data_IF_788422644502
#
_entry.id   IF_788422644502
#
_cell.length_a   1.000
_cell.length_b   1.000
_cell.length_c   1.000
_cell.angle_alpha   90.00
_cell.angle_beta   90.00
_cell.angle_gamma   90.00
#
_symmetry.space_group_name_H-M   'P 1'
#
loop_
_entity.id
_entity.type
_entity.pdbx_description
1 polymer ?
#
# COMPACT_ATOMS: atom_id res chain seq x y z
N UNK A 1 9.76 15.07 44.31
CA UNK A 1 8.86 14.99 45.76
C UNK A 1 7.37 14.19 45.32
N UNK A 2 7.25 13.27 45.83
CA UNK A 2 5.79 12.87 46.18
C UNK A 2 4.64 12.78 45.10
N UNK A 3 4.15 11.76 44.67
CA UNK A 3 3.25 10.86 45.53
C UNK A 3 2.83 9.30 44.04
N UNK A 4 3.28 8.46 44.76
CA UNK A 4 2.75 7.13 44.26
C UNK A 4 1.39 6.91 45.23
N UNK A 5 0.36 6.35 43.84
CA UNK A 5 -0.93 5.93 44.52
C UNK A 5 -1.38 4.59 44.05
N UNK A 6 -1.10 3.40 44.91
CA UNK A 6 -0.79 1.63 44.78
C UNK A 6 -2.73 1.80 45.05
N UNK A 7 -2.71 0.37 44.59
CA UNK A 7 -4.18 -0.54 45.15
C UNK A 7 -5.67 -0.23 45.00
N UNK A 8 -6.43 -0.56 44.02
CA UNK A 8 -7.04 -1.86 44.84
C UNK A 8 -7.50 -3.25 44.30
N UNK A 9 -7.00 -3.97 44.65
CA UNK A 9 -7.06 -5.22 44.74
C UNK A 9 -8.91 -6.04 45.01
N UNK A 10 -9.39 -6.49 44.28
CA UNK A 10 -11.14 -6.58 44.70
C UNK A 10 -11.18 -8.54 44.49
N UNK A 11 -10.91 -8.83 45.32
CA UNK A 11 -11.11 -10.60 45.04
C UNK A 11 -12.16 -10.69 45.18
N UNK A 12 -13.33 -11.56 44.90
CA UNK A 12 -14.59 -11.66 45.20
C UNK A 12 -14.56 -13.21 45.52
N UNK A 13 -14.63 -14.01 46.35
CA UNK A 13 -14.71 -15.12 46.84
C UNK A 13 -15.84 -15.83 47.32
N UNK A 14 -16.69 -17.06 46.82
CA UNK A 14 -18.07 -17.74 47.39
C UNK A 14 -19.11 -17.50 46.24
N UNK A 15 -20.10 -18.63 46.34
CA UNK A 15 -19.90 -19.67 47.31
C UNK A 15 -20.72 -20.85 46.24
N UNK A 16 -19.61 -22.22 46.98
CA UNK A 16 -20.25 -23.63 46.42
C UNK A 16 -21.58 -24.25 46.44
N UNK A 17 -22.46 -24.91 45.54
CA UNK A 17 -22.71 -26.16 45.78
C UNK A 17 -23.97 -26.93 44.66
N UNK A 18 -24.04 -27.67 44.23
CA UNK A 18 -24.96 -28.16 43.34
C UNK A 18 -24.69 -29.13 43.24
N UNK A 19 -24.38 -30.56 43.26
CA UNK A 19 -24.42 -31.94 42.36
C UNK A 19 -25.43 -32.46 42.28
N UNK A 20 -26.06 -33.41 41.01
CA UNK A 20 -26.62 -34.34 41.26
C UNK A 20 -26.94 -34.97 39.54
N UNK A 21 -26.51 -36.65 39.84
CA UNK A 21 -26.55 -37.59 39.29
C UNK A 21 -26.99 -37.58 37.17
N UNK A 22 -26.59 -38.50 36.93
CA UNK A 22 -26.10 -40.00 36.24
C UNK A 22 -27.92 -39.90 35.66
N UNK A 23 -27.64 -40.70 34.76
CA UNK A 23 -28.81 -41.98 33.95
C UNK A 23 -28.23 -42.29 32.40
N UNK A 24 -28.06 -43.92 33.11
CA UNK A 24 -27.16 -44.77 31.97
C UNK A 24 -28.62 -45.62 31.74
N UNK A 25 -28.42 -46.33 31.00
CA UNK A 25 -29.25 -47.79 30.26
C UNK A 25 -30.21 -46.97 28.96
N UNK A 26 -30.94 -47.99 28.14
CA UNK A 26 -30.18 -48.94 27.83
C UNK A 26 -30.61 -49.49 26.17
N UNK A 27 -29.90 -50.85 25.34
CA UNK A 27 -29.56 -50.86 24.27
C UNK A 27 -31.36 -51.66 23.85
N UNK A 28 -31.69 -51.69 22.39
CA UNK A 28 -32.63 -52.34 22.16
C UNK A 28 -32.22 -52.59 20.10
N UNK A 29 -31.56 -53.99 20.23
CA UNK A 29 -31.30 -54.45 18.92
C UNK A 29 -32.82 -55.13 18.50
N UNK A 30 -32.70 -54.51 17.49
CA UNK A 30 -33.89 -55.46 16.36
C UNK A 30 -33.62 -55.11 14.77
N UNK A 31 -32.97 -56.20 14.17
CA UNK A 31 -32.63 -55.50 12.49
C UNK A 31 -33.74 -55.16 11.95
N UNK A 32 -32.87 -54.81 10.49
CA UNK A 32 -33.42 -54.50 9.42
C UNK A 32 -32.90 -53.71 8.30
N UNK A 33 -32.48 -54.37 7.38
CA UNK A 33 -31.87 -53.85 6.15
C UNK A 33 -32.30 -52.84 5.66
N UNK A 34 -31.44 -51.79 5.60
CA UNK A 34 -31.50 -50.24 4.94
C UNK A 34 -30.19 -49.23 5.37
N UNK A 35 -29.26 -49.35 4.94
CA UNK A 35 -28.32 -48.18 5.43
C UNK A 35 -28.72 -46.85 4.87
N UNK A 36 -29.13 -46.37 6.22
CA UNK A 36 -29.42 -44.62 5.73
C UNK A 36 -27.61 -44.35 5.43
N UNK A 37 -27.49 -43.82 4.50
CA UNK A 37 -26.33 -42.59 3.68
C UNK A 37 -26.42 -41.56 5.03
N UNK A 38 -25.66 -41.55 5.80
CA UNK A 38 -25.10 -40.18 6.92
C UNK A 38 -24.79 -39.43 5.78
N UNK A 39 -25.59 -38.51 5.24
CA UNK A 39 -25.44 -37.17 5.55
C UNK A 39 -24.74 -36.68 6.33
N UNK A 40 -23.38 -36.64 6.23
CA UNK A 40 -22.38 -35.62 7.00
C UNK A 40 -22.96 -33.91 6.48
N UNK A 41 -23.51 -33.26 7.13
CA UNK A 41 -23.79 -32.25 7.14
C UNK A 41 -22.46 -31.33 7.71
N UNK A 42 -22.00 -31.04 6.21
CA UNK A 42 -20.64 -30.32 6.84
C UNK A 42 -20.96 -29.06 7.42
N UNK A 43 -20.30 -29.47 8.77
CA UNK A 43 -20.12 -27.91 9.84
C UNK A 43 -19.73 -26.72 8.78
N UNK A 44 -20.30 -25.62 7.87
CA UNK A 44 -19.40 -24.58 7.58
C UNK A 44 -18.74 -24.13 8.19
N UNK A 45 -17.26 -24.21 7.60
CA UNK A 45 -16.14 -23.93 8.19
C UNK A 45 -16.46 -21.99 7.78
N UNK A 46 -16.32 -21.50 9.18
CA UNK A 46 -16.70 -19.96 9.07
C UNK A 46 -15.25 -19.62 8.67
N UNK A 47 -15.02 -19.52 7.20
CA UNK A 47 -13.54 -18.68 6.53
C UNK A 47 -12.53 -18.13 7.39
N UNK A 48 -11.95 -17.86 8.33
CA UNK A 48 -11.37 -17.34 8.65
C UNK A 48 -10.18 -16.36 8.39
N UNK A 49 -10.60 -15.60 6.75
CA UNK A 49 -10.26 -14.77 6.06
C UNK A 49 -11.77 -14.30 5.62
N UNK A 50 -11.81 -12.98 5.32
CA UNK A 50 -12.72 -12.05 4.43
C UNK A 50 -12.77 -11.96 3.29
N UNK A 51 -13.93 -12.84 2.57
CA UNK A 51 -14.12 -13.05 0.94
C UNK A 51 -14.77 -10.95 0.48
N UNK A 52 -14.17 -10.25 -0.46
CA UNK A 52 -14.44 -9.01 -0.72
C UNK A 52 -14.42 -9.46 -2.45
N UNK A 53 -15.55 -8.39 -3.18
CA UNK A 53 -15.91 -8.53 -4.51
C UNK A 53 -14.32 -7.59 -5.13
N UNK A 54 -14.36 -7.78 -6.21
CA UNK A 54 -12.67 -6.67 -6.56
C UNK A 54 -13.23 -5.60 -6.84
N UNK A 55 -14.17 -4.62 -6.57
CA UNK A 55 -14.74 -3.64 -6.72
C UNK A 55 -14.40 -2.87 -5.05
N UNK A 56 -14.25 -3.83 -4.08
CA UNK A 56 -14.18 -3.37 -3.09
C UNK A 56 -12.49 -3.70 -2.61
N UNK A 57 -11.96 -4.76 -3.49
CA UNK A 57 -10.39 -4.76 -3.70
C UNK A 57 -9.59 -3.46 -4.05
N UNK A 58 -10.09 -2.95 -5.28
CA UNK A 58 -10.12 -2.10 -6.06
C UNK A 58 -9.75 -0.41 -4.86
N UNK A 59 -10.95 -0.57 -4.58
CA UNK A 59 -10.55 0.64 -3.53
C UNK A 59 -9.53 0.61 -2.27
N UNK A 60 -9.38 -0.78 -1.64
CA UNK A 60 -8.26 -0.91 -1.11
C UNK A 60 -6.83 -0.95 -1.68
N UNK A 61 -7.00 -0.93 -2.85
CA UNK A 61 -5.56 -0.74 -3.37
C UNK A 61 -5.15 0.71 -3.46
N UNK A 62 -6.63 1.52 -3.49
CA UNK A 62 -5.89 2.96 -3.43
C UNK A 62 -5.74 3.70 -2.38
N UNK A 63 -5.72 2.76 -1.29
CA UNK A 63 -5.28 3.34 0.16
C UNK A 63 -3.80 3.79 0.62
N UNK A 64 -3.16 4.62 0.79
CA UNK A 64 -2.10 4.40 1.59
C UNK A 64 -1.84 3.44 3.33
N UNK A 65 -2.39 2.46 3.08
CA UNK A 65 -2.12 1.36 4.34
C UNK A 65 -1.04 0.73 4.50
N UNK A 66 -0.17 0.54 3.32
CA UNK A 66 0.65 0.00 3.95
C UNK A 66 0.35 -1.67 3.07
N UNK A 67 -0.92 -1.63 2.39
CA UNK A 67 -1.23 -3.06 1.83
C UNK A 67 -0.01 -4.12 1.13
N UNK A 68 -0.31 -5.02 0.91
CA UNK A 68 0.04 -6.16 0.17
C UNK A 68 -0.56 -6.81 -0.84
N UNK A 69 -0.57 -7.16 -2.43
CA UNK A 69 -1.29 -7.95 -2.77
C UNK A 69 -0.68 -8.60 -3.31
N UNK A 70 -1.66 -10.25 -3.30
CA UNK A 70 -0.32 -11.68 -3.42
C UNK A 70 -1.08 -12.33 -4.64
N UNK A 71 -0.51 -12.51 -5.39
CA UNK A 71 -0.87 -13.70 -6.48
C UNK A 71 -0.58 -15.02 -6.08
N UNK A 72 -1.00 -15.74 -5.71
CA UNK A 72 -1.11 -17.10 -5.64
C UNK A 72 -1.21 -17.94 -6.63
N UNK A 73 -1.10 -17.32 -8.27
CA UNK A 73 -0.71 -18.77 -9.25
C UNK A 73 0.97 -19.03 -9.56
N UNK A 74 1.13 -19.40 -10.53
CA UNK A 74 2.19 -19.96 -10.75
C UNK A 74 3.01 -19.16 -11.92
N UNK A 75 4.58 -18.79 -11.91
CA UNK A 75 5.47 -18.15 -12.00
C UNK A 75 4.71 -18.01 -13.57
N UNK A 76 4.80 -18.96 -14.37
CA UNK A 76 4.32 -18.81 -15.75
C UNK A 76 3.05 -18.08 -15.94
N UNK A 77 1.82 -18.27 -15.07
CA UNK A 77 0.89 -17.49 -15.16
C UNK A 77 1.25 -15.89 -14.79
N UNK A 78 1.85 -15.90 -13.93
CA UNK A 78 2.09 -14.30 -13.19
C UNK A 78 3.16 -13.34 -14.43
N UNK A 79 4.16 -14.06 -15.25
CA UNK A 79 4.89 -13.20 -15.70
C UNK A 79 4.28 -13.15 -17.08
N UNK A 80 3.06 -14.00 -17.15
CA UNK A 80 2.22 -13.72 -18.91
C UNK A 80 1.22 -12.66 -18.47
N UNK A 81 0.91 -11.79 -16.93
CA UNK A 81 0.36 -11.10 -16.92
C UNK A 81 -0.47 -11.08 -15.50
N UNK A 82 0.00 -9.91 -14.74
CA UNK A 82 -0.16 -9.82 -13.14
C UNK A 82 -0.87 -8.46 -12.59
N UNK A 83 -1.75 -8.25 -11.46
CA UNK A 83 -2.61 -6.77 -11.39
C UNK A 83 -0.73 -6.59 -10.72
N UNK A 84 -0.88 -5.07 -10.69
CA UNK A 84 0.18 -4.13 -10.87
C UNK A 84 0.91 -4.05 -9.39
N UNK A 85 1.99 -3.70 -8.56
CA UNK A 85 2.67 -4.86 -7.75
C UNK A 85 2.34 -5.25 -6.51
N UNK A 86 1.35 -6.39 -7.41
CA UNK A 86 1.40 -8.15 -6.60
C UNK A 86 2.91 -8.41 -6.31
N UNK A 87 2.68 -9.09 -5.56
CA UNK A 87 3.78 -10.30 -5.23
C UNK A 87 3.16 -11.07 -5.61
N UNK A 88 4.25 -12.10 -5.97
CA UNK A 88 3.91 -13.65 -6.39
C UNK A 88 4.45 -14.57 -5.28
N UNK A 89 3.49 -15.41 -4.55
CA UNK A 89 3.47 -16.37 -3.57
C UNK A 89 2.45 -17.46 -3.93
N UNK A 90 3.35 -18.16 -4.79
CA UNK A 90 2.30 -19.41 -5.35
C UNK A 90 2.04 -20.26 -4.13
N UNK A 91 0.36 -20.96 -4.19
CA UNK A 91 -0.38 -21.52 -3.09
C UNK A 91 0.51 -22.84 -2.97
N UNK A 92 1.00 -23.14 -4.21
CA UNK A 92 1.39 -24.19 -3.27
C UNK A 92 2.97 -24.78 -3.11
N UNK A 93 3.28 -23.34 -2.58
CA UNK A 93 4.48 -23.22 -1.59
C UNK A 93 4.29 -22.35 -0.40
N UNK A 94 2.76 -21.82 0.22
CA UNK A 94 2.63 -21.76 1.46
C UNK A 94 2.47 -23.29 2.41
N UNK A 95 3.46 -23.31 2.93
CA UNK A 95 3.20 -24.64 3.74
C UNK A 95 2.61 -24.20 5.25
N UNK A 96 3.79 -24.66 6.05
CA UNK A 96 3.51 -24.60 7.50
C UNK A 96 4.49 -23.34 7.92
N UNK A 97 5.30 -22.76 7.48
CA UNK A 97 5.96 -21.59 8.30
C UNK A 97 5.51 -20.49 7.47
N UNK A 98 5.68 -19.33 8.11
CA UNK A 98 5.27 -18.19 7.46
C UNK A 98 6.23 -17.40 6.53
N UNK A 99 5.52 -17.09 5.44
CA UNK A 99 6.14 -16.69 3.96
C UNK A 99 7.21 -15.46 4.23
N UNK A 100 8.68 -15.08 3.57
CA UNK A 100 9.33 -14.68 4.11
C UNK A 100 8.86 -13.07 3.39
N UNK A 101 7.89 -12.88 2.59
CA UNK A 101 7.64 -12.01 2.15
C UNK A 101 6.03 -11.00 2.37
N UNK A 102 6.14 -11.96 3.67
CA UNK A 102 4.93 -11.25 4.63
C UNK A 102 5.21 -11.60 5.78
N UNK A 103 6.35 -10.90 6.24
CA UNK A 103 6.60 -10.81 8.06
C UNK A 103 5.51 -10.24 9.17
N UNK A 104 5.06 -9.21 8.60
CA UNK A 104 3.74 -8.44 10.00
C UNK A 104 2.25 -9.81 9.61
N UNK A 105 1.76 -10.24 10.83
CA UNK A 105 1.13 -10.60 11.03
C UNK A 105 -0.38 -9.97 10.50
N UNK A 106 -0.02 -8.81 11.10
CA UNK A 106 -1.39 -7.59 11.32
C UNK A 106 -1.22 -6.71 9.28
N UNK A 107 -0.62 -7.10 8.83
CA UNK A 107 -0.18 -7.05 7.36
C UNK A 107 -1.80 -6.88 6.15
N UNK A 108 -2.48 -6.07 5.73
CA UNK A 108 -3.29 -6.08 5.44
C UNK A 108 -3.20 -6.63 3.70
N UNK A 109 -4.01 -8.08 3.49
CA UNK A 109 -2.89 -9.07 2.16
C UNK A 109 -4.09 -8.77 1.64
N UNK A 110 -3.88 -8.69 0.26
CA UNK A 110 -5.20 -8.76 -0.90
C UNK A 110 -4.99 -10.21 -1.69
N UNK A 111 -5.48 -11.23 -1.46
CA UNK A 111 -5.17 -12.09 -2.30
C UNK A 111 -6.02 -12.86 -3.09
N UNK A 112 -5.27 -12.98 -4.53
CA UNK A 112 -5.82 -13.81 -5.67
C UNK A 112 -5.37 -14.84 -6.55
N UNK A 113 -6.22 -15.53 -7.36
CA UNK A 113 -5.61 -16.56 -8.32
C UNK A 113 -6.02 -16.42 -9.55
N UNK A 114 -6.09 -17.59 -10.20
CA UNK A 114 -6.38 -17.41 -11.50
C UNK A 114 -8.16 -17.57 -11.79
N UNK A 115 -8.70 -18.32 -10.56
CA UNK A 115 -10.77 -18.20 -11.11
C UNK A 115 -11.17 -18.16 -9.44
N UNK A 116 -10.41 -18.02 -8.42
CA UNK A 116 -10.83 -17.99 -7.39
C UNK A 116 -10.77 -19.15 -5.95
N UNK A 117 -10.06 -20.30 -6.97
CA UNK A 117 -10.10 -21.53 -6.22
C UNK A 117 -8.70 -21.95 -5.20
N UNK A 118 -7.06 -21.26 -5.69
CA UNK A 118 -6.14 -21.21 -4.94
C UNK A 118 -5.87 -20.30 -4.10
N UNK A 119 -6.58 -19.26 -4.61
CA UNK A 119 -6.64 -17.72 -3.99
C UNK A 119 -7.65 -17.85 -2.21
N UNK A 120 -8.67 -18.92 -2.10
CA UNK A 120 -9.44 -19.37 -0.73
C UNK A 120 -8.81 -20.23 -0.27
N UNK A 121 -7.89 -21.31 -1.11
CA UNK A 121 -7.01 -22.05 -0.29
C UNK A 121 -5.49 -21.63 0.51
N UNK A 122 -5.48 -21.08 -0.17
CA UNK A 122 -4.14 -19.72 0.17
C UNK A 122 -4.53 -18.92 1.41
N UNK A 123 -5.52 -17.98 1.53
CA UNK A 123 -6.19 -17.18 2.16
C UNK A 123 -6.31 -17.67 3.63
N UNK A 124 -7.00 -19.16 3.76
CA UNK A 124 -6.84 -20.27 4.53
C UNK A 124 -5.79 -20.40 5.41
N UNK A 125 -4.74 -20.53 4.50
CA UNK A 125 -3.39 -21.65 5.03
C UNK A 125 -2.63 -19.47 6.13
N UNK A 126 -2.84 -18.43 5.44
CA UNK A 126 -2.44 -17.54 6.07
C UNK A 126 -3.08 -17.04 7.29
N UNK A 127 -4.32 -17.45 6.72
CA UNK A 127 -5.88 -17.27 8.22
C UNK A 127 -5.27 -18.49 9.76
N UNK A 128 -4.60 -19.50 9.45
CA UNK A 128 -4.64 -20.83 10.10
C UNK A 128 -3.15 -20.83 10.68
N UNK A 129 -2.51 -19.17 10.13
CA UNK A 129 -0.83 -18.79 10.46
C UNK A 129 -1.16 -17.72 11.31
N UNK A 130 -1.99 -17.48 11.46
CA UNK A 130 -2.59 -15.76 12.51
C UNK A 130 -2.36 -14.72 11.81
N UNK A 131 -2.60 -14.72 10.33
CA UNK A 131 -2.70 -13.39 9.60
C UNK A 131 -3.94 -13.27 10.08
N UNK A 132 -4.16 -11.72 10.20
CA UNK A 132 -5.47 -11.47 10.92
C UNK A 132 -6.63 -10.34 9.59
N UNK A 133 -5.29 -9.92 8.98
CA UNK A 133 -6.39 -9.17 7.61
C UNK A 133 -6.13 -9.41 6.31
N UNK A 134 -6.75 -10.74 6.16
CA UNK A 134 -6.41 -11.31 5.05
C UNK A 134 -7.78 -11.75 4.08
N UNK A 135 -7.66 -10.63 3.05
CA UNK A 135 -8.90 -10.59 2.62
C UNK A 135 -8.86 -11.25 0.76
N UNK A 136 -9.79 -12.07 0.39
CA UNK A 136 -9.54 -12.98 -1.04
C UNK A 136 -10.65 -12.64 -1.70
N UNK A 137 -10.11 -12.47 -2.86
CA UNK A 137 -11.17 -11.11 -3.63
C UNK A 137 -11.28 -12.15 -5.78
N UNK A 138 -11.22 -13.41 -5.16
CA UNK A 138 -11.56 -13.78 -6.27
C UNK A 138 -10.19 -14.20 -7.62
N UNK A 139 -10.83 -14.55 -8.42
CA UNK A 139 -10.25 -14.60 -9.90
C UNK A 139 -9.56 -13.32 -10.97
N UNK A 140 -8.07 -13.31 -11.40
CA UNK A 140 -7.86 -12.60 -12.67
C UNK A 140 -9.09 -12.76 -14.03
N UNK A 141 -9.11 -13.88 -14.14
CA UNK A 141 -10.04 -14.15 -14.92
C UNK A 141 -11.21 -12.88 -15.20
N UNK A 142 -11.71 -12.79 -14.16
CA UNK A 142 -12.97 -11.60 -13.75
C UNK A 142 -12.72 -9.95 -13.67
N UNK A 143 -11.27 -9.89 -13.51
CA UNK A 143 -10.52 -8.77 -12.95
C UNK A 143 -10.42 -7.66 -14.33
N UNK A 144 -11.23 -6.89 -14.20
CA UNK A 144 -11.34 -5.37 -15.31
C UNK A 144 -10.75 -4.20 -14.94
N UNK A 145 -9.38 -4.08 -13.76
CA UNK A 145 -8.22 -3.23 -13.69
C UNK A 145 -7.44 -3.58 -14.88
N UNK A 146 -5.86 -2.71 -14.20
CA UNK A 146 -4.93 -2.74 -15.32
C UNK A 146 -4.17 -4.40 -14.81
N UNK A 147 -3.35 -4.83 -15.69
CA UNK A 147 -2.88 -5.91 -15.87
C UNK A 147 -1.06 -5.77 -16.73
N UNK A 148 -0.59 -5.94 -15.79
CA UNK A 148 1.18 -5.84 -16.46
C UNK A 148 1.89 -6.88 -16.55
N UNK A 149 2.83 -7.50 -17.65
CA UNK A 149 3.58 -8.20 -17.76
C UNK A 149 5.29 -7.69 -17.00
N UNK A 150 6.11 -8.62 -17.19
CA UNK A 150 7.09 -8.80 -16.99
C UNK A 150 8.33 -7.93 -17.43
N UNK A 151 7.73 -8.02 -19.03
CA UNK A 151 8.20 -7.05 -20.03
C UNK A 151 7.90 -5.29 -20.00
N UNK A 152 6.83 -5.22 -19.40
CA UNK A 152 6.10 -4.22 -19.25
C UNK A 152 5.64 -3.20 -17.64
N UNK A 153 6.05 -4.00 -17.40
CA UNK A 153 6.75 -3.42 -15.53
C UNK A 153 6.83 -2.02 -15.72
N UNK A 154 8.22 -1.90 -16.20
CA UNK A 154 8.70 -0.78 -16.32
C UNK A 154 8.26 0.66 -17.09
N UNK A 155 7.37 0.09 -17.96
CA UNK A 155 6.45 1.10 -18.97
C UNK A 155 5.12 1.52 -17.70
N UNK A 156 4.73 0.90 -16.79
CA UNK A 156 3.56 1.32 -16.08
C UNK A 156 4.31 2.45 -15.03
N UNK A 157 5.21 1.84 -14.70
CA UNK A 157 5.84 2.79 -13.15
C UNK A 157 6.59 4.35 -14.25
N UNK A 158 7.17 4.36 -15.31
CA UNK A 158 6.89 5.46 -16.26
C UNK A 158 6.51 6.08 -16.69
N UNK A 159 4.93 5.57 -16.63
CA UNK A 159 3.29 6.53 -17.14
C UNK A 159 2.89 6.26 -15.99
N UNK A 160 3.27 6.60 -14.36
CA UNK A 160 2.69 6.98 -13.30
C UNK A 160 4.00 8.17 -12.34
N UNK A 161 5.04 8.08 -13.14
CA UNK A 161 5.99 8.80 -12.68
C UNK A 161 5.79 10.16 -13.22
N UNK A 162 5.52 11.44 -12.35
CA UNK A 162 5.43 12.34 -12.09
C UNK A 162 6.90 13.26 -13.39
N UNK A 163 5.95 14.08 -14.05
CA UNK A 163 7.21 14.75 -15.05
C UNK A 163 7.33 16.39 -14.90
N UNK A 164 8.55 16.63 -15.12
CA UNK A 164 9.03 18.27 -14.76
C UNK A 164 9.20 18.50 -16.28
N UNK A 165 8.33 19.94 -16.81
CA UNK A 165 9.09 20.86 -17.40
C UNK A 165 9.22 22.25 -17.11
N UNK A 166 10.61 22.58 -17.84
CA UNK A 166 10.90 23.86 -17.77
C UNK A 166 10.53 24.44 -19.17
N UNK A 167 9.87 25.47 -19.15
CA UNK A 167 9.11 26.23 -20.59
C UNK A 167 8.78 25.34 -21.66
N UNK A 168 8.39 24.17 -21.40
CA UNK A 168 7.74 22.88 -21.87
C UNK A 168 8.94 22.18 -22.63
N UNK A 169 10.03 22.02 -21.91
CA UNK A 169 11.55 21.19 -21.90
C UNK A 169 11.57 20.33 -20.86
N UNK A 170 10.94 18.86 -20.80
CA UNK A 170 11.02 18.27 -20.06
C UNK A 170 12.51 17.76 -19.40
N UNK A 171 12.79 17.79 -18.00
CA UNK A 171 14.22 17.54 -17.31
C UNK A 171 13.79 16.22 -16.58
N UNK A 172 14.88 15.78 -16.64
CA UNK A 172 15.27 14.53 -15.80
C UNK A 172 15.05 14.87 -14.21
N UNK A 173 13.93 14.16 -13.17
CA UNK A 173 13.93 14.31 -11.95
C UNK A 173 13.79 13.32 -11.37
N UNK A 174 14.43 13.46 -10.03
CA UNK A 174 14.68 11.94 -9.00
C UNK A 174 13.49 12.89 -8.15
N UNK A 175 12.29 12.24 -7.61
CA UNK A 175 11.44 12.49 -6.93
C UNK A 175 11.39 11.72 -5.32
N UNK A 176 10.74 12.81 -4.62
CA UNK A 176 10.73 11.78 -3.26
C UNK A 176 9.68 11.22 -2.79
N UNK A 177 9.40 10.05 -2.11
CA UNK A 177 8.79 9.20 -1.64
C UNK A 177 8.03 10.08 -0.60
N UNK A 178 7.21 11.35 -0.69
CA UNK A 178 6.54 11.59 0.17
C UNK A 178 5.19 12.32 0.03
N UNK A 179 4.01 12.42 0.93
CA UNK A 179 2.49 12.80 1.10
C UNK A 179 2.69 14.38 0.17
N UNK A 180 3.48 15.50 0.39
CA UNK A 180 3.60 16.67 -0.67
C UNK A 180 3.93 16.32 -2.09
N UNK A 181 4.67 15.19 -2.36
CA UNK A 181 5.08 14.59 -3.90
C UNK A 181 3.61 14.11 -4.67
N UNK A 182 2.81 13.38 -3.68
CA UNK A 182 1.36 12.69 -4.04
C UNK A 182 0.69 13.77 -3.84
N UNK A 183 0.13 14.85 -3.20
CA UNK A 183 -0.06 15.96 -3.48
C UNK A 183 -0.08 17.19 -4.62
N UNK A 184 1.12 16.77 -5.28
CA UNK A 184 1.33 16.87 -6.58
C UNK A 184 0.98 16.70 -7.90
N UNK A 185 1.02 15.49 -7.48
CA UNK A 185 0.45 14.33 -8.74
C UNK A 185 -0.99 14.87 -8.60
N UNK A 186 -2.05 14.36 -7.73
CA UNK A 186 -2.92 14.77 -8.02
C UNK A 186 -3.23 16.25 -8.54
N UNK A 187 -2.18 16.89 -8.05
CA UNK A 187 -2.88 18.59 -8.94
C UNK A 187 -2.18 18.29 -10.68
N UNK A 188 -2.22 17.37 -11.00
CA UNK A 188 -1.53 17.59 -12.46
C UNK A 188 -2.54 17.76 -13.08
N UNK A 189 -2.67 18.22 -14.78
CA UNK A 189 -1.61 19.22 -14.98
C UNK A 189 -1.16 20.15 -14.11
N UNK A 190 -0.03 20.93 -13.38
CA UNK A 190 -0.05 22.38 -13.01
C UNK A 190 1.15 22.27 -13.66
N UNK A 191 1.03 23.92 -13.93
CA UNK A 191 1.72 25.21 -14.19
C UNK A 191 1.48 26.30 -13.35
N UNK A 192 3.26 26.18 -13.16
CA UNK A 192 3.52 27.26 -12.30
C UNK A 192 4.72 28.37 -12.91
N UNK A 193 3.90 29.45 -13.10
CA UNK A 193 4.81 30.31 -13.47
C UNK A 193 5.88 30.92 -12.26
N UNK A 194 6.91 31.09 -12.52
CA UNK A 194 8.31 30.94 -11.38
C UNK A 194 8.78 32.35 -12.04
N UNK A 195 9.13 32.93 -11.09
CA UNK A 195 10.16 34.22 -11.04
C UNK A 195 11.56 34.10 -10.23
N UNK A 196 12.66 34.54 -10.68
CA UNK A 196 13.57 34.67 -10.14
C UNK A 196 13.95 35.34 -8.68
N UNK A 197 14.03 34.96 -7.55
CA UNK A 197 14.63 35.61 -5.99
C UNK A 197 15.66 35.00 -6.01
N UNK A 198 16.38 35.71 -5.29
CA UNK A 198 18.04 36.18 -4.43
C UNK A 198 19.45 35.87 -5.95
N UNK A 199 18.65 35.63 -7.11
CA UNK A 199 19.88 35.51 -7.90
C UNK A 199 20.67 33.87 -7.63
N UNK A 200 19.57 33.06 -7.34
CA UNK A 200 20.18 31.64 -7.00
C UNK A 200 18.72 31.00 -6.82
N UNK A 201 17.47 30.81 -6.92
CA UNK A 201 16.66 30.15 -7.13
C UNK A 201 14.68 30.41 -8.30
N UNK A 202 14.33 30.05 -8.22
CA UNK A 202 13.33 30.25 -8.83
C UNK A 202 12.06 29.61 -7.98
N UNK A 203 11.12 30.41 -7.73
CA UNK A 203 9.64 30.62 -6.72
C UNK A 203 8.76 31.05 -7.35
N UNK A 204 7.55 30.16 -7.61
CA UNK A 204 6.18 29.94 -7.53
C UNK A 204 5.28 29.25 -7.08
N UNK A 205 4.35 30.13 -7.20
CA UNK A 205 2.85 29.69 -6.49
C UNK A 205 2.00 28.64 -7.03
N UNK A 206 1.99 27.62 -6.32
CA UNK A 206 0.91 26.36 -6.79
C UNK A 206 -0.19 26.39 -6.22
N UNK A 207 -0.94 28.35 -5.72
CA UNK A 207 -2.34 28.00 -6.17
C UNK A 207 -2.85 27.47 -4.56
N UNK A 208 -2.68 26.30 -4.07
CA UNK A 208 -2.92 26.27 -3.02
C UNK A 208 -1.98 25.86 -1.70
N UNK A 209 -2.63 25.69 -0.35
CA UNK A 209 -2.04 24.75 0.51
C UNK A 209 -1.55 23.17 0.17
N UNK A 210 -0.38 22.48 0.40
CA UNK A 210 -0.73 21.31 0.78
C UNK A 210 0.15 20.86 2.16
N UNK A 211 0.47 19.38 1.99
CA UNK A 211 1.54 18.74 3.04
C UNK A 211 2.54 19.02 3.33
N UNK A 212 3.20 19.05 4.63
CA UNK A 212 4.87 19.85 4.55
C UNK A 212 4.87 18.58 5.62
N UNK A 213 6.65 18.55 5.45
CA UNK A 213 7.33 18.14 6.38
C UNK A 213 8.67 18.47 6.74
N UNK A 214 8.46 19.83 6.77
CA UNK A 214 10.04 20.75 6.78
C UNK A 214 11.02 20.23 7.74
N UNK A 215 12.18 20.37 7.20
CA UNK A 215 13.77 19.82 7.67
C UNK A 215 14.22 20.95 7.45
N UNK A 216 15.50 20.47 8.50
CA UNK A 216 16.78 22.13 8.29
C UNK A 216 17.53 21.36 7.14
N UNK A 217 17.62 22.01 5.65
CA UNK A 217 17.71 21.45 4.52
C UNK A 217 18.76 22.25 3.98
N UNK A 218 19.89 21.92 3.63
CA UNK A 218 20.98 22.69 2.85
C UNK A 218 21.03 22.28 1.32
N UNK A 219 20.59 23.28 0.23
CA UNK A 219 19.91 23.02 -0.91
C UNK A 219 21.40 23.20 -1.64
N UNK A 220 21.59 22.72 -2.63
CA UNK A 220 22.06 22.14 -3.78
C UNK A 220 21.50 22.61 -5.18
N UNK A 221 22.44 22.96 -6.09
CA UNK A 221 22.15 23.49 -7.84
C UNK A 221 21.24 21.81 -7.99
N UNK A 222 19.88 22.30 -8.56
CA UNK A 222 18.89 21.10 -8.79
C UNK A 222 17.57 20.62 -8.10
N UNK A 223 18.23 21.26 -6.44
CA UNK A 223 16.78 20.96 -5.49
C UNK A 223 15.33 21.75 -5.36
N UNK A 224 14.55 20.71 -5.53
CA UNK A 224 13.34 21.03 -5.46
C UNK A 224 12.69 21.25 -4.55
N UNK A 225 11.69 22.12 -3.73
CA UNK A 225 11.28 22.33 -2.21
C UNK A 225 9.89 22.86 -1.96
N UNK A 226 9.48 22.09 -1.60
CA UNK A 226 8.05 23.18 -1.06
C UNK A 226 8.25 23.93 0.37
N UNK A 227 8.32 25.26 -0.22
CA UNK A 227 8.43 26.37 1.23
C UNK A 227 7.11 27.15 1.68
N UNK A 228 6.79 27.47 2.51
CA UNK A 228 5.51 27.26 3.18
C UNK A 228 4.56 27.03 2.51
N UNK A 229 4.32 25.98 2.36
CA UNK A 229 3.13 24.96 1.92
C UNK A 229 2.56 25.27 0.27
N UNK A 230 2.96 26.59 0.09
CA UNK A 230 2.18 26.52 -1.48
C UNK A 230 3.06 27.42 -2.32
N UNK A 231 4.46 26.92 -2.39
CA UNK A 231 5.31 27.81 -3.16
C UNK A 231 6.40 26.69 -3.56
N UNK A 232 6.08 26.08 -4.76
CA UNK A 232 7.63 25.32 -5.11
C UNK A 232 8.71 26.40 -5.44
N UNK A 233 9.81 25.64 -5.17
CA UNK A 233 10.98 26.52 -5.48
C UNK A 233 12.03 25.59 -5.77
N UNK A 234 12.91 26.03 -6.89
CA UNK A 234 14.15 25.42 -7.43
C UNK A 234 15.03 26.16 -7.73
N UNK A 235 16.24 25.27 -6.77
CA UNK A 235 17.31 25.72 -6.67
C UNK A 235 18.67 26.07 -7.91
N UNK A 236 18.92 26.82 -8.50
CA UNK A 236 20.57 26.55 -8.67
C UNK A 236 21.51 27.50 -8.69
N UNK A 237 21.49 27.45 -7.07
CA UNK A 237 22.35 27.73 -5.78
C UNK A 237 22.24 27.09 -4.81
N UNK A 238 23.11 27.85 -3.52
CA UNK A 238 22.67 26.98 -2.10
C UNK A 238 22.36 28.18 -1.16
N UNK A 239 21.24 27.56 -0.59
CA UNK A 239 20.34 28.12 0.39
C UNK A 239 21.01 26.88 1.82
N UNK A 240 19.87 27.48 3.17
CA UNK A 240 19.74 27.08 3.80
C UNK A 240 18.79 27.22 4.96
N UNK A 241 17.51 26.75 4.77
CA UNK A 241 16.33 26.57 5.51
C UNK A 241 15.51 25.49 6.35
N UNK A 242 14.36 25.60 6.72
CA UNK A 242 13.60 24.36 6.83
C UNK A 242 12.70 24.30 5.37
N UNK A 243 12.53 23.20 5.09
CA UNK A 243 12.37 23.12 3.12
C UNK A 243 11.65 21.61 3.73
N UNK A 244 10.05 21.42 3.10
CA UNK A 244 9.97 20.09 2.27
C UNK A 244 10.53 19.63 0.96
N UNK A 245 11.60 18.90 1.33
CA UNK A 245 11.99 17.83 0.05
C UNK A 245 10.94 17.78 -0.57
N UNK A 246 10.83 17.90 -2.00
CA UNK A 246 10.59 17.12 -3.40
C UNK A 246 10.73 16.51 -4.24
N UNK A 247 12.04 16.97 -4.45
CA UNK A 247 12.92 15.99 -5.79
C UNK A 247 14.59 16.90 -5.86
N UNK A 248 14.98 16.30 -6.87
CA UNK A 248 15.88 16.99 -7.44
C UNK A 248 16.19 16.46 -8.82
N UNK A 249 16.50 17.59 -9.84
CA UNK A 249 16.74 17.91 -10.91
C UNK A 249 17.89 17.30 -11.56
N UNK A 250 18.25 16.41 -12.46
CA UNK A 250 19.22 15.56 -12.58
C UNK A 250 20.13 16.12 -13.62
N UNK A 251 20.77 17.40 -13.46
CA UNK A 251 21.54 17.96 -14.76
C UNK A 251 22.89 18.52 -13.96
N UNK A 252 23.66 19.35 -14.68
CA UNK A 252 24.66 20.40 -14.55
C UNK A 252 24.27 21.35 -14.42
N UNK A 253 25.67 21.81 -13.29
CA UNK A 253 24.92 23.68 -12.67
C UNK A 253 25.10 24.23 -13.78
N UNK A 254 25.84 24.26 -15.48
CA UNK A 254 25.48 25.54 -16.29
C UNK A 254 24.46 24.83 -16.61
N UNK A 255 23.93 23.74 -17.54
CA UNK A 255 22.24 23.80 -17.84
C UNK A 255 21.27 24.00 -17.23
N UNK A 256 21.39 23.77 -15.76
CA UNK A 256 20.48 24.68 -14.90
C UNK A 256 20.37 26.02 -14.96
N UNK A 257 21.78 26.45 -14.55
CA UNK A 257 21.74 27.89 -14.93
C UNK A 257 21.34 28.73 -16.04
N UNK A 258 21.66 28.06 -16.91
CA UNK A 258 21.24 28.56 -18.49
C UNK A 258 19.93 28.48 -18.52
N UNK A 259 18.85 27.26 -18.31
CA UNK A 259 17.61 27.04 -17.77
C UNK A 259 16.79 28.31 -17.46
N UNK A 260 17.34 28.45 -16.37
CA UNK A 260 16.62 28.83 -14.75
C UNK A 260 17.47 30.60 -14.62
N UNK A 261 18.37 30.45 -14.97
CA UNK A 261 19.37 31.94 -14.18
C UNK A 261 19.25 33.26 -14.88
N UNK A 262 18.27 33.39 -15.76
CA UNK A 262 18.43 34.18 -16.71
C UNK A 262 17.05 35.09 -16.72
N UNK A 263 16.06 34.70 -16.87
CA UNK A 263 14.74 34.93 -17.14
C UNK A 263 13.58 34.39 -16.15
N UNK A 264 12.13 34.53 -16.14
CA UNK A 264 10.84 33.75 -15.07
C UNK A 264 10.88 32.72 -16.32
N UNK A 265 10.65 31.66 -15.51
CA UNK A 265 9.97 30.33 -16.24
C UNK A 265 8.93 29.61 -16.02
N UNK A 266 7.82 29.21 -17.19
CA UNK A 266 6.97 28.06 -15.98
C UNK A 266 7.45 27.24 -16.16
N UNK A 267 7.00 26.61 -15.62
CA UNK A 267 7.04 24.80 -14.57
C UNK A 267 5.86 24.15 -14.68
N UNK A 268 5.70 23.25 -15.48
CA UNK A 268 4.77 22.13 -15.83
C UNK A 268 5.09 20.59 -15.10
N UNK A 269 4.15 20.34 -14.04
CA UNK A 269 3.66 18.93 -13.50
C UNK A 269 3.16 18.18 -13.88
N UNK A 270 3.33 16.77 -14.90
CA UNK A 270 2.27 16.32 -15.08
C UNK A 270 2.80 14.44 -14.77
N UNK A 271 1.65 13.63 -14.80
CA UNK A 271 1.70 12.45 -14.67
C UNK A 271 1.83 12.34 -16.34
#
# INVERSE_FOLDING_TARGET
MKRFAKIVLILMLLVLTGCNKENEEEAAVIGGADEPTSIYLDESSKDDYTQIDQETAKLMMQQDDGHVIVDVRREDEYAAGHIPEAILIPNETIGNDQPAELPDLNQIILVYCRSGRRSKEASQKLANMGYTNVYEFGGIIDWTGEVVTDENVDEVEETDAMKLKIDGTEVPVTWEENASVEALKEMSPLTVEMSMYGGFEQVGSIGKSIVRDDKQTTTDYGDIVLYSGNQIVIFYGSNSWAYTRLGHIDMTQEELTDMLGSKDVAVTLEK
#
